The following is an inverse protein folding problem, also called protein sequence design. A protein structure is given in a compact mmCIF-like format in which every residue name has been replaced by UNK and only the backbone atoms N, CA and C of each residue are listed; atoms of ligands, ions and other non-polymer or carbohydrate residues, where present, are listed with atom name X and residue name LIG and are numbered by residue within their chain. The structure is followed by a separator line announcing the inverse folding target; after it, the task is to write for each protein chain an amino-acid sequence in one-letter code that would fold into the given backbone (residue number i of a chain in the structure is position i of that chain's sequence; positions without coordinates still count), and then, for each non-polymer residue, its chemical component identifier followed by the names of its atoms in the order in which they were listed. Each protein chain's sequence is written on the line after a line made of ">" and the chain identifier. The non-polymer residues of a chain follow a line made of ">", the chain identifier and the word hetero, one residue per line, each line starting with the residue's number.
data_IF_328326973028
#
_entry.id   IF_328326973028
#
_cell.length_a   1.000
_cell.length_b   1.000
_cell.length_c   1.000
_cell.angle_alpha   90.00
_cell.angle_beta   90.00
_cell.angle_gamma   90.00
#
_symmetry.space_group_name_H-M   'P 1'
#
loop_
_entity.id
_entity.type
_entity.pdbx_description
1 polymer ?
#
# COMPACT_ATOMS: atom_id res chain seq x y z
N UNK A 1 -14.31 -7.80 -11.62
CA UNK A 1 -15.19 -7.70 -11.79
C UNK A 1 -15.43 -7.47 -13.23
N UNK A 2 -16.80 -8.38 -14.08
CA UNK A 2 -17.68 -8.24 -14.84
C UNK A 2 -18.17 -6.86 -15.60
N UNK A 3 -17.59 -6.02 -16.37
CA UNK A 3 -17.60 -4.87 -16.91
C UNK A 3 -19.71 -4.59 -16.52
N UNK A 4 -19.98 -5.61 -17.44
CA UNK A 4 -21.44 -5.65 -17.95
C UNK A 4 -22.22 -5.50 -17.04
N UNK A 5 -21.92 -6.10 -15.95
CA UNK A 5 -22.64 -6.45 -14.68
C UNK A 5 -22.28 -5.83 -13.69
N UNK A 6 -21.21 -4.96 -13.29
CA UNK A 6 -20.71 -3.99 -12.46
C UNK A 6 -21.30 -2.45 -12.14
N UNK A 7 -21.40 -2.03 -11.30
CA UNK A 7 -21.56 -0.79 -11.06
C UNK A 7 -20.25 0.02 -11.36
N UNK A 8 -19.94 1.18 -11.40
CA UNK A 8 -18.73 1.73 -10.74
C UNK A 8 -18.12 1.77 -9.84
N UNK A 9 -19.00 2.68 -8.84
CA UNK A 9 -19.37 2.49 -7.47
C UNK A 9 -18.45 1.23 -7.08
N UNK A 10 -19.12 -0.01 -7.15
CA UNK A 10 -18.20 -1.18 -6.74
C UNK A 10 -17.34 -1.83 -7.31
N UNK A 11 -17.01 -1.60 -8.55
CA UNK A 11 -14.99 -1.66 -9.31
C UNK A 11 -14.76 -0.65 -8.85
N UNK A 12 -14.89 0.08 -8.59
CA UNK A 12 -13.59 1.53 -7.39
C UNK A 12 -13.57 0.76 -6.06
N UNK A 13 -14.54 0.12 -5.64
CA UNK A 13 -14.09 -0.56 -4.02
C UNK A 13 -12.84 -1.52 -4.30
N UNK A 14 -13.53 -2.75 -5.25
CA UNK A 14 -12.20 -3.48 -5.57
C UNK A 14 -11.60 -3.55 -6.17
N UNK A 15 -10.90 -2.38 -6.89
CA UNK A 15 -9.87 -1.85 -7.59
C UNK A 15 -8.49 -2.48 -6.69
N UNK A 16 -7.70 -2.60 -7.99
CA UNK A 16 -6.43 -2.93 -6.83
C UNK A 16 -5.77 -1.52 -6.51
N UNK A 17 -6.08 -0.44 -7.35
CA UNK A 17 -5.54 0.39 -6.36
C UNK A 17 -6.22 0.96 -4.79
N UNK A 18 -7.31 0.71 -5.31
CA UNK A 18 -8.17 0.95 -3.51
C UNK A 18 -7.54 0.09 -2.79
N UNK A 19 -7.37 -1.32 -2.77
CA UNK A 19 -6.75 -2.39 -2.44
C UNK A 19 -5.49 -2.07 -2.00
N UNK A 20 -4.63 -1.39 -2.27
CA UNK A 20 -2.73 -1.22 -2.23
C UNK A 20 -3.29 0.10 -1.62
N UNK A 21 -3.88 0.83 -1.74
CA UNK A 21 -4.29 2.30 -0.73
C UNK A 21 -4.96 2.04 0.66
N UNK A 22 -6.04 0.73 0.75
CA UNK A 22 -6.29 0.36 2.40
C UNK A 22 -5.15 -0.22 2.89
N UNK A 23 -4.89 -1.02 2.30
CA UNK A 23 -3.22 -1.54 3.03
C UNK A 23 -2.09 -0.28 3.35
N UNK A 24 -1.76 0.34 2.26
CA UNK A 24 -1.08 1.61 2.67
C UNK A 24 -1.37 2.00 3.87
N UNK A 25 -2.74 2.74 4.04
CA UNK A 25 -3.41 3.37 5.13
C UNK A 25 -3.12 2.77 6.39
N UNK A 26 -3.51 1.11 6.80
CA UNK A 26 -3.09 -0.08 7.87
C UNK A 26 -2.02 0.21 7.92
N UNK A 27 -1.30 0.49 7.28
CA UNK A 27 0.40 0.06 7.61
C UNK A 27 1.48 1.55 8.29
N UNK A 28 0.57 2.71 7.71
CA UNK A 28 1.09 4.11 8.48
C UNK A 28 0.09 3.95 9.61
N UNK A 29 -1.00 3.61 9.92
CA UNK A 29 -1.87 3.01 10.91
C UNK A 29 -0.68 2.06 12.12
N UNK A 30 -0.06 1.18 11.46
CA UNK A 30 0.82 0.24 12.35
C UNK A 30 1.90 0.99 12.85
N UNK A 31 2.93 1.96 12.14
CA UNK A 31 4.00 2.81 11.74
C UNK A 31 3.74 4.00 13.58
N UNK A 32 2.58 4.48 12.89
CA UNK A 32 2.03 5.20 14.16
C UNK A 32 1.64 5.19 15.41
N UNK A 33 1.15 4.08 15.38
CA UNK A 33 0.93 2.95 17.20
C UNK A 33 2.56 2.43 17.53
N UNK A 34 3.07 1.99 16.89
CA UNK A 34 4.75 1.89 17.04
C UNK A 34 5.30 2.82 17.40
N UNK A 35 5.22 4.22 16.90
CA UNK A 35 5.86 5.25 17.05
C UNK A 35 5.48 5.81 18.75
N UNK A 36 4.23 5.66 18.94
CA UNK A 36 2.98 5.82 20.66
C UNK A 36 4.02 5.39 21.29
N UNK A 37 4.22 3.55 20.70
CA UNK A 37 5.15 2.77 21.92
C UNK A 37 6.58 3.00 22.29
N UNK A 38 7.20 3.89 21.29
CA UNK A 38 8.69 4.28 21.43
C UNK A 38 9.41 3.54 20.58
N UNK A 39 8.59 2.55 20.24
CA UNK A 39 9.77 1.41 18.73
C UNK A 39 10.38 2.01 17.43
N UNK A 40 10.00 2.92 16.78
CA UNK A 40 10.30 3.69 16.41
C UNK A 40 9.97 5.34 16.34
N UNK A 41 11.49 6.04 15.42
CA UNK A 41 11.62 7.20 15.90
C UNK A 41 9.84 8.41 15.07
N UNK A 42 9.81 9.14 15.55
CA UNK A 42 8.47 10.02 15.58
C UNK A 42 9.32 10.97 14.26
N UNK A 43 10.78 11.10 13.71
CA UNK A 43 11.13 11.70 12.45
C UNK A 43 10.78 10.71 11.30
N UNK A 44 11.12 9.30 11.68
CA UNK A 44 10.99 8.13 10.72
C UNK A 44 9.15 8.23 10.31
N UNK A 45 8.69 8.16 11.43
CA UNK A 45 6.77 8.33 11.08
C UNK A 45 6.82 9.58 10.32
N UNK A 46 7.17 10.78 10.32
CA UNK A 46 6.89 11.83 9.09
C UNK A 46 7.35 11.67 8.34
N UNK A 47 8.78 11.01 7.60
CA UNK A 47 9.33 10.41 6.65
C UNK A 47 7.92 9.94 6.05
N UNK A 48 7.49 8.92 6.82
CA UNK A 48 6.84 7.67 5.87
C UNK A 48 5.44 8.33 5.88
N UNK A 49 4.87 9.25 6.51
CA UNK A 49 3.49 9.89 5.78
C UNK A 49 4.18 11.20 4.68
N UNK A 50 4.86 11.98 4.81
CA UNK A 50 5.06 12.44 3.51
C UNK A 50 5.16 11.66 2.41
N UNK A 51 6.25 10.84 2.08
CA UNK A 51 6.68 9.80 0.93
C UNK A 51 6.07 8.58 0.36
N UNK A 52 4.95 8.15 1.68
CA UNK A 52 4.60 6.84 1.57
C UNK A 52 3.65 6.41 0.24
N UNK A 53 3.84 5.76 -0.60
CA UNK A 53 2.58 5.49 -1.76
C UNK A 53 3.34 4.62 -2.72
N UNK A 54 2.40 3.97 -3.43
CA UNK A 54 3.09 2.95 -4.34
C UNK A 54 2.34 2.77 -5.62
N UNK A 55 2.95 1.64 -7.09
CA UNK A 55 2.60 2.02 -8.21
C UNK A 55 2.07 1.08 -8.64
N UNK A 56 1.01 0.57 -8.65
CA UNK A 56 0.38 -0.75 -8.85
C UNK A 56 0.99 -1.19 -10.35
N UNK A 57 1.16 -1.17 -11.48
CA UNK A 57 2.57 -1.52 -12.28
C UNK A 57 3.48 -2.19 -12.17
N UNK A 58 4.50 -1.24 -11.17
CA UNK A 58 5.49 -1.55 -10.49
C UNK A 58 5.15 -2.49 -9.64
N UNK A 59 4.02 -2.73 -9.20
CA UNK A 59 3.44 -3.87 -7.76
C UNK A 59 3.54 -5.14 -8.80
N UNK A 60 3.01 -4.82 -10.22
CA UNK A 60 2.79 -6.10 -10.99
C UNK A 60 3.84 -6.78 -11.59
N UNK A 61 4.53 -6.09 -11.76
CA UNK A 61 6.33 -6.13 -12.24
C UNK A 61 6.67 -6.98 -11.43
N UNK A 62 7.21 -6.42 -9.82
CA UNK A 62 7.23 -7.25 -8.47
C UNK A 62 7.21 -8.59 -8.51
N UNK A 63 5.86 -8.18 -8.48
CA UNK A 63 4.59 -9.80 -8.03
C UNK A 63 5.42 -11.14 -9.21
N UNK A 64 5.40 -10.92 -10.73
CA UNK A 64 6.09 -11.94 -11.42
C UNK A 64 7.41 -12.34 -10.83
N UNK A 65 8.23 -11.66 -10.13
CA UNK A 65 9.53 -11.96 -9.65
C UNK A 65 9.29 -13.02 -7.96
N UNK A 66 8.53 -12.33 -7.27
CA UNK A 66 8.37 -12.30 -5.95
C UNK A 66 7.44 -13.72 -5.59
N UNK A 67 6.77 -13.84 -6.64
CA UNK A 67 5.26 -15.02 -6.96
C UNK A 67 4.68 -14.45 -5.04
N UNK A 68 4.30 -13.06 -4.67
CA UNK A 68 3.49 -12.70 -3.56
C UNK A 68 3.61 -11.39 -3.45
N UNK A 69 2.34 -10.97 -3.62
CA UNK A 69 1.66 -9.90 -4.02
C UNK A 69 1.73 -8.99 -2.54
N UNK A 70 2.00 -9.07 -1.04
CA UNK A 70 2.40 -8.31 -0.42
C UNK A 70 3.90 -8.05 -0.08
N UNK A 71 5.17 -9.00 -0.52
CA UNK A 71 6.01 -8.57 -0.38
C UNK A 71 6.20 -7.82 -2.04
N UNK A 72 5.54 -7.65 -2.37
CA UNK A 72 5.61 -6.56 -3.83
C UNK A 72 5.09 -5.21 -3.48
N UNK A 73 4.03 -5.39 -3.26
CA UNK A 73 3.08 -3.95 -2.51
C UNK A 73 4.39 -3.67 -1.65
N UNK A 74 5.39 -3.83 -0.45
CA UNK A 74 5.74 -3.31 0.24
C UNK A 74 7.28 -3.32 -0.20
N UNK A 75 7.64 -3.67 -0.92
CA UNK A 75 9.01 -3.15 -2.22
C UNK A 75 8.55 -1.89 -2.67
N UNK A 76 7.48 -2.04 -3.59
CA UNK A 76 6.79 -0.87 -3.96
C UNK A 76 7.00 0.34 -3.30
N UNK A 77 6.37 0.17 -1.65
CA UNK A 77 6.35 1.51 -0.99
C UNK A 77 7.85 1.62 -0.43
N UNK A 78 8.88 0.97 -0.73
CA UNK A 78 10.42 1.08 -0.24
C UNK A 78 10.59 1.89 -1.02
N UNK A 79 10.49 1.37 -2.33
CA UNK A 79 11.36 2.24 -3.39
C UNK A 79 10.62 3.85 -3.69
N UNK A 80 9.95 4.38 -2.85
CA UNK A 80 9.04 5.71 -2.69
C UNK A 80 9.47 6.67 -1.62
N UNK A 81 9.65 5.88 -0.04
CA UNK A 81 10.34 6.13 1.04
C UNK A 81 11.59 6.35 1.16
#
# INVERSE_FOLDING_TARGET
>A
MIPRYSREKMERIWSPENRYQKWLDIEILACEAMTKLGLIPEASLKTIRERAGFDVDRIDEIEKTTKHDVIAFLTSVTEKV
#
